data_IF_815762453692
#
_entry.id   IF_815762453692
#
_cell.length_a   1.000
_cell.length_b   1.000
_cell.length_c   1.000
_cell.angle_alpha   90.00
_cell.angle_beta   90.00
_cell.angle_gamma   90.00
#
_symmetry.space_group_name_H-M   'P 1'
#
loop_
_entity.id
_entity.type
_entity.pdbx_description
1 polymer ?
#
# COMPACT_ATOMS: atom_id res chain seq x y z
N UNK A 1 30.73 10.82 -0.83
CA UNK A 1 29.32 10.02 -0.12
C UNK A 1 30.26 9.55 1.11
N UNK A 2 29.87 8.03 1.00
CA UNK A 2 30.09 7.10 2.54
C UNK A 2 31.71 7.28 3.08
N UNK A 3 32.46 7.29 1.99
CA UNK A 3 34.14 7.12 2.68
C UNK A 3 33.89 8.03 2.99
N UNK A 4 33.86 9.44 2.78
CA UNK A 4 33.97 10.41 2.75
C UNK A 4 33.70 11.11 3.80
N UNK A 5 32.32 10.52 4.22
CA UNK A 5 31.43 11.15 5.72
C UNK A 5 31.90 10.37 7.25
N UNK A 6 32.23 8.60 6.67
CA UNK A 6 32.66 7.49 7.28
C UNK A 6 34.40 8.04 8.35
N UNK A 7 34.87 8.80 7.34
CA UNK A 7 36.76 9.60 7.70
C UNK A 7 36.03 10.24 8.01
N UNK A 8 35.50 11.49 8.02
CA UNK A 8 34.98 12.58 9.06
C UNK A 8 33.74 12.11 10.37
N UNK A 9 33.16 11.05 10.44
CA UNK A 9 32.44 11.21 11.43
C UNK A 9 33.67 11.07 12.82
N UNK A 10 32.88 11.36 13.46
CA UNK A 10 33.44 11.31 14.81
C UNK A 10 33.09 9.56 15.56
N UNK A 11 31.97 9.35 15.18
CA UNK A 11 31.30 7.87 15.79
C UNK A 11 32.11 6.94 15.22
N UNK A 12 31.67 5.53 15.31
CA UNK A 12 32.19 4.19 14.61
C UNK A 12 31.50 4.17 13.68
N UNK A 13 30.03 4.16 13.25
CA UNK A 13 28.96 3.97 12.61
C UNK A 13 28.35 5.30 12.37
N UNK A 14 27.70 5.20 10.97
CA UNK A 14 27.32 5.86 10.26
C UNK A 14 25.78 5.69 9.53
N UNK A 15 24.63 6.24 10.08
CA UNK A 15 23.43 5.87 9.62
C UNK A 15 23.11 6.71 8.46
N UNK A 16 23.18 5.89 6.88
CA UNK A 16 22.96 6.72 5.69
C UNK A 16 21.47 6.56 5.21
N UNK A 17 20.64 7.67 5.17
CA UNK A 17 19.74 7.63 5.02
C UNK A 17 19.67 8.57 2.52
N UNK A 18 19.04 7.97 1.96
CA UNK A 18 18.81 8.53 0.43
C UNK A 18 17.84 9.69 0.88
N UNK A 19 18.00 10.95 0.09
CA UNK A 19 17.10 12.05 0.54
C UNK A 19 15.98 12.06 0.17
N UNK A 20 15.29 11.18 -0.86
CA UNK A 20 14.01 10.77 -1.73
C UNK A 20 13.42 9.63 -0.98
N UNK A 21 13.40 9.12 0.67
CA UNK A 21 13.10 8.44 1.31
C UNK A 21 12.00 9.42 1.97
N UNK A 22 10.63 10.09 1.47
CA UNK A 22 9.97 11.09 2.38
C UNK A 22 8.92 9.86 3.26
N UNK A 23 9.17 8.70 3.15
CA UNK A 23 8.54 8.61 4.42
C UNK A 23 8.99 7.74 5.01
N UNK A 24 10.29 8.05 5.59
CA UNK A 24 11.16 7.93 6.30
C UNK A 24 10.76 8.10 8.00
N UNK A 25 10.70 7.48 9.19
CA UNK A 25 10.43 7.55 10.61
C UNK A 25 11.69 7.15 11.22
N UNK A 26 11.95 7.81 11.92
CA UNK A 26 13.08 7.86 13.30
C UNK A 26 13.02 6.23 13.96
N UNK A 27 11.91 5.50 14.42
CA UNK A 27 11.86 4.22 14.92
C UNK A 27 12.17 3.48 13.77
N UNK A 28 12.32 3.55 12.60
CA UNK A 28 13.31 2.25 11.65
C UNK A 28 14.72 2.92 11.99
N UNK A 29 15.41 3.88 12.17
CA UNK A 29 16.48 4.74 12.30
C UNK A 29 17.04 3.68 13.51
N UNK A 30 16.07 3.87 14.44
CA UNK A 30 16.32 3.05 15.87
C UNK A 30 16.29 1.24 15.69
N UNK A 31 15.50 0.82 14.92
CA UNK A 31 15.88 -0.60 14.79
C UNK A 31 16.70 -0.74 14.05
N UNK A 32 17.34 -0.06 13.02
CA UNK A 32 19.13 -0.23 12.22
C UNK A 32 19.91 0.13 12.93
N UNK A 33 19.97 0.96 14.42
CA UNK A 33 20.68 1.20 15.58
C UNK A 33 20.80 0.14 16.31
N UNK A 34 19.58 -0.92 16.41
CA UNK A 34 19.83 -1.89 17.34
C UNK A 34 20.77 -3.07 17.05
N UNK A 35 21.11 -2.79 16.18
CA UNK A 35 22.27 -3.86 15.75
C UNK A 35 23.80 -3.54 15.98
N UNK A 36 24.10 -2.61 15.98
CA UNK A 36 25.49 -1.85 16.49
C UNK A 36 26.71 -3.05 16.93
N UNK A 37 26.01 -3.51 17.92
CA UNK A 37 26.77 -4.99 18.83
C UNK A 37 26.81 -5.93 18.05
N UNK A 38 26.25 -6.22 16.64
CA UNK A 38 26.17 -7.14 15.70
C UNK A 38 27.92 -7.70 15.17
N UNK A 39 28.58 -6.57 15.16
CA UNK A 39 30.15 -7.30 14.61
C UNK A 39 29.83 -6.94 12.98
N UNK A 40 28.61 -6.39 12.39
CA UNK A 40 28.90 -6.20 10.75
C UNK A 40 29.35 -4.90 10.66
N UNK A 41 30.07 -5.03 9.62
CA UNK A 41 30.96 -3.57 8.59
C UNK A 41 30.08 -2.79 8.39
N UNK A 42 28.57 -3.36 7.97
CA UNK A 42 27.58 -2.53 7.33
C UNK A 42 26.40 -3.19 7.04
N UNK A 43 24.92 -2.70 7.42
CA UNK A 43 23.68 -3.23 6.97
C UNK A 43 22.63 -2.60 6.39
N UNK A 44 22.14 -3.07 5.83
CA UNK A 44 21.17 -1.97 4.99
C UNK A 44 19.60 -3.38 5.11
N UNK A 45 18.81 -2.71 4.43
CA UNK A 45 17.27 -2.96 3.77
C UNK A 45 16.81 -3.78 2.89
N UNK A 46 16.34 -4.49 2.92
CA UNK A 46 15.66 -4.96 1.65
C UNK A 46 13.83 -5.35 1.87
N UNK A 47 13.28 -4.57 0.83
CA UNK A 47 11.55 -4.55 0.92
C UNK A 47 10.87 -6.09 0.43
N UNK A 48 9.85 -5.84 0.80
CA UNK A 48 9.03 -7.26 0.43
C UNK A 48 8.78 -7.59 -1.27
N UNK A 49 9.36 -7.07 -2.08
CA UNK A 49 8.95 -6.64 -3.33
C UNK A 49 10.57 -7.11 -3.62
N UNK A 50 11.60 -7.36 -3.03
CA UNK A 50 13.21 -8.12 -3.33
C UNK A 50 14.07 -6.77 -3.35
N UNK A 51 13.45 -5.64 -3.53
CA UNK A 51 14.82 -4.33 -3.29
C UNK A 51 14.92 -4.31 -2.54
N UNK A 52 16.64 -4.14 -2.81
CA UNK A 52 17.62 -3.95 -1.28
C UNK A 52 18.32 -2.42 -1.52
N UNK A 53 18.20 -1.93 0.04
CA UNK A 53 18.15 0.03 0.07
C UNK A 53 19.69 0.09 0.56
N UNK A 54 20.51 -0.12 0.26
CA UNK A 54 22.14 0.21 0.61
C UNK A 54 22.37 1.69 0.51
N UNK A 55 21.02 2.81 0.54
CA UNK A 55 21.41 4.19 0.64
C UNK A 55 20.09 4.29 2.08
N UNK A 56 19.66 3.06 3.00
CA UNK A 56 19.15 3.08 3.98
C UNK A 56 19.53 1.87 5.14
N UNK A 57 20.62 2.59 5.60
CA UNK A 57 21.56 1.60 6.58
C UNK A 57 22.53 2.03 7.41
N UNK A 58 23.45 1.23 7.75
CA UNK A 58 24.16 1.57 8.74
C UNK A 58 25.49 1.20 8.43
N UNK A 59 26.30 1.79 7.95
CA UNK A 59 27.90 1.69 7.68
C UNK A 59 28.84 2.16 8.66
N UNK A 60 29.74 0.89 9.33
CA UNK A 60 30.76 1.27 10.57
C UNK A 60 31.79 1.48 9.73
N UNK A 61 33.01 2.51 10.29
CA UNK A 61 34.80 2.09 10.25
C UNK A 61 34.77 1.03 9.62
N UNK A 62 34.76 -0.10 10.24
CA UNK A 62 35.28 -1.77 9.91
C UNK A 62 34.63 -1.37 8.34
N UNK A 63 33.63 -1.08 7.28
CA UNK A 63 33.40 -1.18 6.34
C UNK A 63 34.59 -0.13 5.36
N UNK A 64 35.29 0.79 5.98
CA UNK A 64 36.05 1.85 5.03
C UNK A 64 37.43 1.47 4.31
N UNK A 65 37.98 0.21 4.86
CA UNK A 65 39.10 -0.72 3.77
C UNK A 65 38.66 -1.14 2.81
N UNK A 66 37.38 -1.82 2.70
CA UNK A 66 36.75 -2.30 1.43
C UNK A 66 36.05 -1.32 0.63
N UNK A 67 35.58 -0.13 1.22
CA UNK A 67 34.72 0.44 0.18
C UNK A 67 36.16 1.56 -0.25
N UNK A 68 36.63 1.68 0.57
CA UNK A 68 37.99 2.27 -0.60
C UNK A 68 38.90 1.45 -1.30
N UNK A 69 39.09 0.19 -1.06
CA UNK A 69 39.48 -0.57 -1.74
C UNK A 69 38.68 -0.49 -3.52
N UNK A 70 37.55 -0.63 -3.54
CA UNK A 70 36.53 -0.58 -4.64
C UNK A 70 36.26 0.98 -5.27
N UNK A 71 36.33 2.07 -4.48
CA UNK A 71 36.93 3.22 -5.28
C UNK A 71 37.52 3.09 -6.05
N UNK A 72 38.73 3.24 -5.35
CA UNK A 72 40.15 2.92 -6.06
C UNK A 72 40.28 2.34 -7.34
N UNK A 73 39.32 1.18 -7.66
CA UNK A 73 38.90 0.09 -8.55
C UNK A 73 37.89 0.87 -9.69
N UNK A 74 37.90 2.03 -9.55
CA UNK A 74 36.24 2.76 -10.17
C UNK A 74 34.85 1.89 -10.10
N UNK A 75 34.95 1.03 -8.92
CA UNK A 75 33.61 0.28 -8.93
C UNK A 75 32.53 1.53 -7.78
N UNK A 76 31.56 1.90 -8.96
CA UNK A 76 30.97 2.81 -8.36
C UNK A 76 29.43 2.06 -8.05
N UNK A 77 29.13 1.13 -8.41
CA UNK A 77 28.09 0.12 -7.80
C UNK A 77 27.37 -0.15 -6.36
N UNK A 78 26.69 0.18 -5.57
CA UNK A 78 26.40 0.30 -4.31
C UNK A 78 26.45 -1.34 -3.75
N UNK A 79 25.63 -2.12 -5.20
CA UNK A 79 25.24 -2.98 -4.81
C UNK A 79 26.68 -4.00 -4.29
N UNK A 80 27.62 -4.02 -5.37
CA UNK A 80 29.05 -4.35 -5.37
C UNK A 80 29.81 -3.97 -4.06
N UNK A 81 30.01 -2.52 -3.96
CA UNK A 81 30.47 -2.22 -2.68
C UNK A 81 30.00 -2.26 -1.58
N UNK A 82 28.61 -2.48 -1.24
CA UNK A 82 28.10 -3.05 0.19
C UNK A 82 28.55 -4.97 0.22
N UNK A 83 28.71 -5.23 -1.02
CA UNK A 83 28.97 -6.95 -0.77
C UNK A 83 30.38 -7.34 -0.55
N UNK A 84 31.24 -6.14 -0.56
CA UNK A 84 32.61 -6.31 -0.60
C UNK A 84 32.68 -5.94 1.06
N UNK A 85 32.17 -5.11 1.13
CA UNK A 85 32.14 -5.00 3.45
C UNK A 85 31.69 -5.70 3.76
N UNK A 86 30.92 -7.22 3.36
CA UNK A 86 30.63 -8.13 4.04
C UNK A 86 29.60 -7.93 5.10
N UNK A 87 28.97 -6.46 4.08
CA UNK A 87 27.51 -6.04 4.80
C UNK A 87 26.45 -7.11 4.58
N UNK A 88 25.51 -7.23 5.73
CA UNK A 88 24.23 -7.95 6.28
C UNK A 88 22.98 -7.22 5.93
N UNK A 89 22.14 -8.14 5.55
CA UNK A 89 21.09 -7.53 4.60
C UNK A 89 19.95 -8.06 5.42
N UNK A 90 18.88 -6.84 6.17
CA UNK A 90 17.79 -7.49 6.91
C UNK A 90 16.48 -7.18 6.27
N UNK A 91 15.63 -8.34 6.57
CA UNK A 91 14.37 -7.99 5.62
C UNK A 91 12.75 -7.54 6.41
N UNK A 92 12.95 -6.47 5.58
CA UNK A 92 11.47 -5.54 6.07
C UNK A 92 10.43 -6.65 6.16
N UNK A 93 10.23 -7.49 5.55
CA UNK A 93 9.04 -8.24 6.15
C UNK A 93 9.54 -9.19 7.30
N UNK A 94 9.94 -9.18 8.23
CA UNK A 94 10.17 -10.01 9.05
C UNK A 94 10.35 -8.63 10.61
N UNK A 95 9.47 -7.84 10.17
CA UNK A 95 9.75 -6.31 10.80
C UNK A 95 8.28 -5.65 10.70
N UNK A 96 7.68 -4.85 11.68
CA UNK A 96 6.27 -4.15 11.45
C UNK A 96 6.47 -2.91 10.59
N UNK A 97 7.63 -2.81 10.24
CA UNK A 97 7.33 -1.80 9.42
C UNK A 97 6.86 -1.98 8.18
N UNK A 98 5.72 -0.83 7.58
CA UNK A 98 5.87 -1.36 6.06
C UNK A 98 6.51 -0.91 4.95
N UNK A 99 6.38 -0.83 3.89
CA UNK A 99 7.44 -0.64 2.50
C UNK A 99 7.10 0.25 2.14
N UNK A 100 6.48 0.87 2.42
CA UNK A 100 6.10 2.12 1.67
C UNK A 100 7.52 3.62 2.50
N UNK A 101 7.69 2.98 3.77
CA UNK A 101 8.86 3.80 4.63
C UNK A 101 9.90 3.68 3.82
N UNK A 102 10.37 2.79 2.16
CA UNK A 102 11.35 2.35 1.49
C UNK A 102 11.17 2.84 0.30
N UNK A 103 9.54 3.70 -0.01
CA UNK A 103 9.71 4.64 -1.08
C UNK A 103 10.03 5.47 -0.99
N UNK A 104 10.68 5.82 -2.69
CA UNK A 104 11.55 7.33 -2.83
C UNK A 104 10.12 8.02 -3.92
N UNK A 105 10.89 9.18 -3.85
CA UNK A 105 10.13 10.23 -4.42
C UNK A 105 10.98 11.11 -5.16
N UNK A 106 10.40 10.62 -6.82
CA UNK A 106 11.61 11.34 -7.58
C UNK A 106 10.89 12.06 -8.53
N UNK A 107 9.34 12.18 -8.33
CA UNK A 107 8.79 12.99 -9.18
C UNK A 107 7.22 13.15 -8.84
N UNK A 108 6.30 14.10 -9.06
CA UNK A 108 5.06 14.46 -8.72
C UNK A 108 4.20 13.02 -8.47
N UNK A 109 3.87 12.61 -9.54
CA UNK A 109 3.58 11.21 -9.30
C UNK A 109 3.62 10.58 -8.42
N UNK A 110 4.83 10.03 -8.29
CA UNK A 110 5.62 9.49 -6.63
C UNK A 110 4.93 10.23 -5.32
N UNK A 111 5.10 11.43 -5.04
CA UNK A 111 4.95 12.08 -4.43
C UNK A 111 2.91 12.09 -4.32
N UNK A 112 1.71 12.19 -4.92
CA UNK A 112 0.61 11.63 -5.23
C UNK A 112 0.51 10.31 -4.94
N UNK A 113 1.16 9.11 -5.33
CA UNK A 113 1.03 7.87 -5.05
C UNK A 113 1.35 7.63 -3.24
N UNK A 114 2.46 8.25 -2.73
CA UNK A 114 2.49 8.38 -1.71
C UNK A 114 1.96 8.64 -0.39
N UNK A 115 1.56 10.43 -0.97
CA UNK A 115 0.97 10.99 -0.02
C UNK A 115 -0.56 10.99 -0.19
N UNK A 116 -1.17 11.34 -1.15
CA UNK A 116 -2.50 11.14 -1.62
C UNK A 116 -2.59 9.76 -2.55
N UNK A 117 -2.78 8.48 -1.38
CA UNK A 117 -3.07 7.20 -2.02
C UNK A 117 -4.38 7.05 -2.63
N UNK A 118 -3.95 6.40 -3.99
CA UNK A 118 -5.23 5.60 -4.71
C UNK A 118 -6.67 5.43 -4.05
N UNK A 119 -7.04 6.22 -3.49
CA UNK A 119 -8.30 5.97 -2.11
C UNK A 119 -9.39 7.01 -2.68
N UNK A 120 -10.55 6.11 -3.19
CA UNK A 120 -11.65 7.01 -3.80
C UNK A 120 -12.93 6.38 -3.20
N UNK A 121 -13.87 6.91 -2.47
CA UNK A 121 -15.21 6.68 -1.94
C UNK A 121 -16.46 7.12 -2.64
N UNK A 122 -17.32 6.10 -2.63
CA UNK A 122 -18.77 6.44 -3.34
C UNK A 122 -19.56 6.10 -1.86
N UNK A 123 -20.10 7.27 -1.26
CA UNK A 123 -20.95 7.81 -0.25
C UNK A 123 -22.68 7.89 -0.92
N UNK A 124 -23.29 8.39 0.30
CA UNK A 124 -24.66 8.59 0.05
C UNK A 124 -25.34 7.60 1.28
N UNK A 125 -26.88 8.04 0.95
CA UNK A 125 -27.44 7.77 1.86
C UNK A 125 -28.05 5.83 1.57
N UNK A 126 -28.43 5.29 2.41
CA UNK A 126 -28.74 3.79 2.39
C UNK A 126 -29.63 3.50 1.59
N UNK A 127 -29.18 2.37 0.08
CA UNK A 127 -30.16 1.95 -0.48
C UNK A 127 -30.10 2.91 -1.55
N UNK A 128 -29.20 3.82 -2.17
CA UNK A 128 -29.04 4.47 -3.18
C UNK A 128 -28.39 4.07 -4.37
N UNK A 129 -27.85 3.17 -4.01
CA UNK A 129 -27.06 1.99 -5.09
C UNK A 129 -25.65 1.93 -5.13
N UNK A 130 -25.12 2.31 -3.75
CA UNK A 130 -23.28 2.34 -3.77
C UNK A 130 -23.11 1.15 -4.41
N UNK A 131 -23.70 -0.09 -3.72
CA UNK A 131 -22.81 -0.98 -4.23
C UNK A 131 -22.27 -1.42 -5.81
N UNK A 132 -24.27 -0.97 -6.26
CA UNK A 132 -23.73 -1.26 -7.86
C UNK A 132 -23.04 -0.80 -8.49
N UNK A 133 -22.63 0.65 -7.87
CA UNK A 133 -21.94 1.35 -8.94
C UNK A 133 -20.90 1.44 -8.65
N UNK A 134 -20.18 0.92 -7.01
CA UNK A 134 -18.92 0.14 -6.57
C UNK A 134 -18.50 -1.26 -7.91
N UNK A 135 -19.45 -2.14 -7.91
CA UNK A 135 -19.22 -2.93 -8.67
C UNK A 135 -19.04 -2.71 -10.42
N UNK A 136 -19.62 -1.71 -11.38
CA UNK A 136 -19.24 -1.11 -12.30
C UNK A 136 -18.10 -0.92 -12.09
N UNK A 137 -17.60 0.09 -11.03
CA UNK A 137 -16.55 0.75 -11.06
C UNK A 137 -15.17 0.03 -10.82
N UNK A 138 -15.23 -1.27 -10.45
CA UNK A 138 -14.39 -2.30 -9.89
C UNK A 138 -13.92 -2.84 -11.23
N UNK A 139 -15.50 -3.51 -12.14
CA UNK A 139 -15.21 -3.88 -13.45
C UNK A 139 -14.24 -3.17 -14.40
N UNK A 140 -15.19 -2.18 -14.24
CA UNK A 140 -14.22 -1.11 -15.40
C UNK A 140 -13.03 -0.64 -15.07
N UNK A 141 -12.33 -0.33 -13.86
CA UNK A 141 -10.84 -0.42 -13.16
C UNK A 141 -9.91 -1.57 -13.79
N UNK A 142 -10.65 -2.52 -13.56
CA UNK A 142 -10.18 -4.28 -13.38
C UNK A 142 -9.98 -4.49 -14.79
N UNK A 143 -10.67 -4.10 -15.83
CA UNK A 143 -10.92 -4.19 -17.38
C UNK A 143 -9.47 -3.00 -17.62
N UNK A 144 -8.83 -2.65 -17.13
CA UNK A 144 -7.71 -1.84 -17.55
C UNK A 144 -6.81 -2.10 -17.13
N UNK A 145 -6.43 -2.63 -16.46
CA UNK A 145 -5.07 -3.93 -15.78
C UNK A 145 -5.48 -3.44 -13.85
N UNK A 146 -6.30 -2.46 -13.51
CA UNK A 146 -5.97 -2.00 -11.92
C UNK A 146 -6.08 -3.10 -10.95
N UNK A 147 -5.35 -3.45 -10.16
CA UNK A 147 -5.89 -4.24 -8.86
C UNK A 147 -6.69 -3.65 -8.12
N UNK A 148 -7.61 -4.05 -8.21
CA UNK A 148 -8.85 -2.79 -7.43
C UNK A 148 -9.01 -4.00 -5.84
N UNK A 149 -8.95 -2.93 -4.68
CA UNK A 149 -9.88 -3.43 -3.27
C UNK A 149 -11.00 -2.82 -3.03
N UNK A 150 -11.78 -3.44 -2.67
CA UNK A 150 -13.42 -3.04 -1.86
C UNK A 150 -13.03 -2.86 -0.28
N UNK A 151 -13.52 -1.79 -0.36
CA UNK A 151 -13.46 -1.63 1.85
C UNK A 151 -15.10 -1.11 1.72
N UNK A 152 -16.01 -1.84 2.35
CA UNK A 152 -17.06 -1.32 2.97
C UNK A 152 -17.07 -1.47 4.21
N UNK A 153 -17.83 -0.03 4.39
CA UNK A 153 -18.26 0.21 5.92
C UNK A 153 -19.47 0.10 6.33
N UNK A 154 -20.07 -0.69 7.05
CA UNK A 154 -21.31 -1.32 7.59
C UNK A 154 -21.34 0.17 8.88
N UNK A 155 -22.27 0.80 8.91
CA UNK A 155 -22.71 1.64 10.27
C UNK A 155 -23.37 0.83 11.16
N UNK A 156 -23.92 -0.66 11.30
CA UNK A 156 -24.65 -1.65 11.72
C UNK A 156 -23.88 -2.45 12.28
N UNK A 157 -24.13 -3.71 12.95
CA UNK A 157 -23.55 -4.69 13.11
C UNK A 157 -23.83 -5.88 12.43
N UNK A 158 -22.73 -6.38 11.35
CA UNK A 158 -22.93 -7.60 10.55
C UNK A 158 -22.19 -8.66 10.63
N UNK A 159 -22.79 -10.06 10.55
CA UNK A 159 -22.83 -11.27 11.04
C UNK A 159 -21.76 -11.53 9.35
N UNK A 160 -20.43 -11.76 9.82
CA UNK A 160 -19.66 -12.35 8.72
C UNK A 160 -19.62 -13.62 8.47
N UNK A 161 -20.24 -14.50 8.69
CA UNK A 161 -20.52 -16.07 8.17
C UNK A 161 -21.38 -16.24 8.81
N UNK A 162 -21.81 -17.48 7.79
CA UNK A 162 -23.67 -18.08 7.53
C UNK A 162 -23.15 -18.79 8.66
N UNK A 163 -24.46 -18.91 9.91
CA UNK A 163 -24.79 -19.63 10.76
C UNK A 163 -24.81 -20.99 10.46
N UNK A 164 -24.30 -21.68 11.55
CA UNK A 164 -23.82 -23.09 11.28
C UNK A 164 -23.09 -23.33 10.70
N UNK A 165 -21.73 -23.22 9.98
CA UNK A 165 -21.09 -23.24 9.17
C UNK A 165 -19.50 -23.31 10.15
N UNK A 166 -18.84 -24.10 10.08
CA UNK A 166 -17.51 -24.60 11.00
C UNK A 166 -16.67 -22.94 11.18
N UNK A 167 -16.33 -22.28 10.46
CA UNK A 167 -15.95 -20.95 10.77
C UNK A 167 -16.88 -20.45 11.78
N UNK A 168 -18.09 -20.28 11.65
CA UNK A 168 -19.17 -19.52 12.22
C UNK A 168 -19.02 -20.37 14.09
N UNK A 169 -18.92 -21.85 13.63
CA UNK A 169 -19.03 -21.95 14.64
C UNK A 169 -17.40 -22.41 15.55
N UNK A 170 -16.46 -21.95 15.22
CA UNK A 170 -15.74 -21.83 15.83
C UNK A 170 -15.46 -20.43 16.31
N UNK A 171 -15.74 -18.67 15.63
CA UNK A 171 -15.99 -18.12 16.02
C UNK A 171 -16.80 -17.69 17.69
N UNK A 172 -18.02 -18.14 17.43
CA UNK A 172 -18.98 -19.16 18.37
C UNK A 172 -17.95 -19.18 20.19
N UNK A 173 -17.58 -20.26 19.52
CA UNK A 173 -16.65 -21.03 20.70
C UNK A 173 -15.44 -20.06 21.28
N UNK A 174 -15.27 -18.78 20.11
CA UNK A 174 -14.15 -17.84 21.61
C UNK A 174 -13.04 -17.67 20.66
N UNK A 175 -12.78 -18.36 19.33
CA UNK A 175 -12.00 -18.26 18.31
C UNK A 175 -11.53 -16.72 17.52
N UNK A 176 -10.81 -16.03 18.12
CA UNK A 176 -10.42 -14.57 17.44
C UNK A 176 -9.23 -14.26 17.01
N UNK A 177 -8.65 -14.31 15.70
CA UNK A 177 -9.24 -14.75 14.54
C UNK A 177 -9.44 -15.96 14.17
N UNK A 178 -10.48 -15.91 13.13
CA UNK A 178 -10.77 -17.51 12.78
C UNK A 178 -10.55 -16.71 11.46
N UNK A 179 -9.57 -18.12 10.83
CA UNK A 179 -9.26 -18.36 9.13
C UNK A 179 -9.80 -19.66 8.76
N UNK A 180 -9.91 -19.15 7.67
CA UNK A 180 -10.78 -20.28 6.37
C UNK A 180 -9.82 -19.94 5.37
N UNK A 181 -8.95 -21.30 5.34
CA UNK A 181 -8.17 -20.98 3.78
C UNK A 181 -8.30 -22.66 2.69
N UNK A 182 -8.18 -22.27 1.50
CA UNK A 182 -7.47 -23.00 0.58
C UNK A 182 -6.40 -22.24 -0.26
N UNK A 183 -5.94 -23.02 -1.70
CA UNK A 183 -4.82 -23.03 -2.14
C UNK A 183 -4.78 -21.67 -2.83
N UNK A 184 -6.12 -20.76 -3.06
CA UNK A 184 -6.62 -19.54 -3.97
C UNK A 184 -6.85 -18.67 -2.87
N UNK A 185 -7.92 -19.13 -2.11
CA UNK A 185 -8.38 -17.80 -1.19
C UNK A 185 -8.46 -18.16 0.33
N UNK A 186 -7.78 -16.85 0.73
CA UNK A 186 -8.01 -17.09 2.32
C UNK A 186 -9.44 -16.28 2.65
N UNK A 187 -10.11 -16.31 3.82
CA UNK A 187 -11.28 -15.92 4.21
C UNK A 187 -10.56 -14.71 5.92
N UNK A 188 -10.23 -13.82 6.02
CA UNK A 188 -10.39 -13.66 7.19
C UNK A 188 -11.38 -13.19 8.18
N UNK A 189 -11.24 -13.52 9.93
CA UNK A 189 -12.23 -13.02 10.76
C UNK A 189 -12.08 -12.53 12.14
N UNK A 190 -12.14 -11.36 12.04
CA UNK A 190 -11.45 -10.64 13.57
C UNK A 190 -12.23 -9.86 14.01
N UNK A 191 -12.91 -10.18 15.60
CA UNK A 191 -13.03 -9.03 16.02
C UNK A 191 -12.94 -7.92 16.61
N UNK A 192 -12.28 -6.90 16.28
CA UNK A 192 -11.24 -6.19 16.39
C UNK A 192 -11.77 -4.79 16.53
N UNK A 193 -11.10 -3.45 16.73
CA UNK A 193 -11.43 -2.27 16.77
C UNK A 193 -10.29 -1.66 15.67
N UNK A 194 -10.94 -1.76 14.62
CA UNK A 194 -9.74 -1.29 13.30
C UNK A 194 -10.48 0.33 12.67
N UNK A 195 -9.17 1.22 12.39
CA UNK A 195 -9.11 2.26 11.75
C UNK A 195 -9.38 1.94 9.99
N UNK A 196 -9.79 3.29 9.30
CA UNK A 196 -9.59 2.53 8.14
C UNK A 196 -8.60 2.81 7.41
N UNK A 197 -7.68 3.95 8.21
CA UNK A 197 -6.32 4.08 7.55
C UNK A 197 -5.32 2.33 7.44
N UNK A 198 -5.75 1.39 8.49
CA UNK A 198 -5.08 0.34 8.72
C UNK A 198 -5.63 -0.42 7.60
N UNK A 199 -7.18 -0.78 7.97
CA UNK A 199 -7.71 -1.75 6.20
C UNK A 199 -7.13 -1.33 4.89
N UNK A 200 -7.29 0.47 4.55
CA UNK A 200 -7.07 0.76 3.21
C UNK A 200 -4.91 0.32 3.25
N UNK A 201 -4.31 0.56 4.51
CA UNK A 201 -2.70 0.40 4.18
C UNK A 201 -3.04 -0.91 3.75
N UNK A 202 -3.54 -2.01 4.26
CA UNK A 202 -3.36 -3.31 4.02
C UNK A 202 -4.26 -3.69 2.69
N UNK A 203 -5.35 -3.46 2.19
CA UNK A 203 -5.15 -3.20 1.01
C UNK A 203 -4.50 -2.65 -0.15
N UNK A 204 -3.79 -1.63 0.20
CA UNK A 204 -2.66 -1.41 -1.01
C UNK A 204 -1.57 -2.34 -1.03
N UNK A 205 -1.09 -3.35 -0.05
CA UNK A 205 0.23 -4.08 -0.34
C UNK A 205 -0.35 -5.13 -1.84
N UNK A 206 -1.86 -5.51 -2.14
CA UNK A 206 -2.27 -6.04 -3.23
C UNK A 206 -3.19 -5.17 -4.05
N UNK A 207 -2.97 -3.75 -3.87
CA UNK A 207 -4.18 -3.51 -4.78
C UNK A 207 -3.60 -2.22 -5.07
N UNK A 208 -3.79 -1.24 -6.10
CA UNK A 208 -3.59 -0.03 -6.58
C UNK A 208 -4.50 0.99 -6.91
N UNK A 209 -5.34 0.80 -6.73
CA UNK A 209 -6.68 1.43 -6.03
C UNK A 209 -7.35 0.91 -5.38
N UNK A 210 -7.66 1.64 -4.22
CA UNK A 210 -9.32 1.35 -3.17
C UNK A 210 -10.33 2.05 -3.44
N UNK A 211 -11.37 1.29 -3.58
CA UNK A 211 -12.50 1.84 -4.07
C UNK A 211 -13.98 1.80 -2.28
N UNK A 212 -14.29 2.91 -1.77
CA UNK A 212 -14.66 2.49 -0.32
C UNK A 212 -16.32 2.75 -0.74
N UNK A 213 -16.93 1.88 -0.08
CA UNK A 213 -18.40 1.98 -0.04
C UNK A 213 -18.79 2.39 1.33
N UNK A 214 -19.84 3.70 1.21
CA UNK A 214 -19.72 4.52 2.62
C UNK A 214 -19.17 5.63 2.66
N UNK A 215 -18.44 5.93 3.81
CA UNK A 215 -17.32 7.02 4.05
C UNK A 215 -17.99 7.98 4.26
N UNK A 216 -19.15 8.73 4.50
CA UNK A 216 -19.28 9.84 3.97
C UNK A 216 -18.92 10.71 4.78
N UNK A 217 -18.13 10.62 6.46
CA UNK A 217 -17.69 11.66 6.84
C UNK A 217 -16.14 11.29 7.06
N UNK A 218 -15.43 10.84 5.53
CA UNK A 218 -14.02 10.57 5.63
C UNK A 218 -13.47 11.62 5.15
N UNK A 219 -11.95 11.82 5.21
CA UNK A 219 -11.31 12.99 4.76
C UNK A 219 -11.29 12.75 3.16
N UNK A 220 -11.34 10.97 2.43
CA UNK A 220 -11.15 10.66 1.51
C UNK A 220 -11.64 11.42 0.08
N UNK A 221 -11.06 12.03 -1.17
CA UNK A 221 -11.72 12.12 -2.07
C UNK A 221 -13.01 11.29 -2.27
N UNK A 222 -14.13 11.18 -2.69
CA UNK A 222 -15.54 11.41 -2.58
C UNK A 222 -16.41 11.69 -3.40
N UNK A 223 -17.03 11.06 -4.00
CA UNK A 223 -18.60 11.21 -5.24
C UNK A 223 -19.19 10.54 -4.22
N UNK A 224 -20.65 11.13 -4.30
CA UNK A 224 -21.84 11.35 -3.47
C UNK A 224 -23.11 10.95 -4.54
N UNK A 225 -23.78 9.50 -4.20
CA UNK A 225 -25.19 9.04 -4.60
C UNK A 225 -26.33 9.94 -3.86
N UNK A 226 -26.61 10.82 -4.43
CA UNK A 226 -28.37 11.12 -3.82
C UNK A 226 -29.29 10.79 -4.19
N UNK A 227 -30.24 10.60 -3.12
CA UNK A 227 -31.64 10.50 -2.97
C UNK A 227 -32.40 11.76 -3.11
N UNK A 228 -33.44 11.28 -4.01
CA UNK A 228 -34.18 12.39 -4.76
C UNK A 228 -35.37 12.89 -3.54
N UNK A 229 -35.28 14.15 -3.34
CA UNK A 229 -35.98 15.15 -2.32
C UNK A 229 -35.11 15.00 -0.84
N UNK A 230 -34.05 14.29 -0.74
CA UNK A 230 -32.94 14.48 0.04
C UNK A 230 -31.42 15.23 0.26
N UNK A 231 -31.18 16.07 1.49
CA UNK A 231 -30.13 16.92 0.96
C UNK A 231 -28.67 15.96 0.86
N UNK A 232 -27.52 16.56 0.16
CA UNK A 232 -26.31 15.70 0.36
C UNK A 232 -25.71 15.68 2.14
N UNK A 233 -25.50 14.13 2.28
CA UNK A 233 -24.95 13.82 3.09
C UNK A 233 -24.03 13.82 3.65
N UNK A 234 -22.85 13.66 2.54
CA UNK A 234 -21.22 13.47 2.97
C UNK A 234 -20.73 14.82 3.48
N UNK A 235 -19.82 14.74 3.98
CA UNK A 235 -18.63 15.84 4.27
C UNK A 235 -17.90 16.04 2.52
N UNK A 236 -17.59 17.37 2.32
CA UNK A 236 -17.09 17.59 1.20
C UNK A 236 -17.20 16.85 -0.20
N UNK A 237 -18.04 16.29 -0.99
CA UNK A 237 -18.10 15.26 -2.06
C UNK A 237 -17.40 16.36 -2.67
N UNK A 238 -16.85 15.57 -4.07
CA UNK A 238 -16.33 16.15 -5.19
C UNK A 238 -17.24 16.35 -6.29
N UNK A 239 -18.13 15.94 -6.20
CA UNK A 239 -18.94 14.90 -7.11
C UNK A 239 -20.00 14.80 -6.79
N UNK A 240 -21.42 14.79 -7.57
CA UNK A 240 -22.39 14.26 -6.96
C UNK A 240 -23.45 13.39 -8.43
N UNK A 241 -24.02 12.08 -7.89
CA UNK A 241 -24.42 11.22 -8.84
C UNK A 241 -25.79 11.22 -8.72
N UNK A 242 -26.66 11.31 -9.85
CA UNK A 242 -28.14 11.03 -9.39
C UNK A 242 -28.84 11.08 -10.99
N UNK A 243 -29.88 10.47 -11.17
CA UNK A 243 -30.97 10.15 -12.44
C UNK A 243 -31.56 11.45 -12.96
N UNK A 244 -31.42 12.53 -12.06
CA UNK A 244 -31.60 13.77 -12.36
C UNK A 244 -31.32 15.00 -12.65
N UNK A 245 -32.00 16.02 -13.22
CA UNK A 245 -31.00 17.15 -13.09
C UNK A 245 -30.58 17.55 -12.16
N UNK A 246 -29.30 18.55 -11.82
CA UNK A 246 -28.65 19.08 -10.59
C UNK A 246 -27.91 20.26 -11.25
N UNK A 247 -28.36 21.34 -10.37
CA UNK A 247 -28.42 23.05 -10.90
C UNK A 247 -27.53 23.74 -9.78
N UNK A 248 -26.05 22.69 -9.36
CA UNK A 248 -25.61 23.05 -8.56
C UNK A 248 -24.32 23.21 -9.08
N UNK A 249 -23.32 23.76 -7.78
CA UNK A 249 -21.30 24.30 -8.70
C UNK A 249 -20.51 22.77 -8.63
N UNK A 250 -20.94 21.79 -8.40
CA UNK A 250 -20.16 20.04 -8.45
C UNK A 250 -20.55 19.98 -9.74
N UNK A 251 -19.65 18.74 -10.14
CA UNK A 251 -19.73 18.30 -11.27
C UNK A 251 -20.95 17.00 -10.89
N UNK A 252 -21.55 16.78 -12.09
CA UNK A 252 -22.59 16.08 -11.82
C UNK A 252 -22.59 15.08 -13.16
N UNK A 253 -22.87 13.59 -12.63
CA UNK A 253 -22.91 12.49 -13.19
C UNK A 253 -24.05 11.72 -13.41
N UNK A 254 -24.70 11.03 -14.13
CA UNK A 254 -25.78 9.61 -14.25
C UNK A 254 -25.25 8.72 -13.46
N UNK A 255 -26.04 7.88 -12.58
CA UNK A 255 -25.38 6.20 -11.65
C UNK A 255 -25.03 5.65 -13.27
N UNK A 256 -25.10 5.80 -14.48
CA UNK A 256 -24.33 4.79 -15.80
C UNK A 256 -23.68 5.39 -16.69
N UNK A 257 -23.23 6.98 -16.14
CA UNK A 257 -21.49 7.32 -16.89
C UNK A 257 -20.90 6.59 -16.12
N UNK A 258 -20.87 5.44 -15.80
CA UNK A 258 -19.34 4.72 -15.72
C UNK A 258 -18.09 5.45 -15.63
N UNK A 259 -17.97 5.93 -17.33
CA UNK A 259 -16.43 6.05 -17.78
C UNK A 259 -16.30 7.52 -17.43
N UNK A 260 -17.48 8.41 -17.74
CA UNK A 260 -17.43 9.38 -16.49
C UNK A 260 -16.43 9.67 -14.91
N UNK A 261 -17.18 8.84 -14.48
CA UNK A 261 -17.23 8.63 -13.43
C UNK A 261 -15.52 8.18 -13.25
N UNK A 262 -15.49 7.09 -13.78
CA UNK A 262 -13.91 6.56 -13.73
C UNK A 262 -12.75 7.32 -13.91
N UNK A 263 -13.02 8.41 -15.44
CA UNK A 263 -12.26 8.96 -15.75
C UNK A 263 -12.22 10.28 -14.30
N UNK A 264 -13.41 10.83 -13.89
CA UNK A 264 -13.09 11.97 -12.82
C UNK A 264 -12.44 11.19 -11.41
N UNK A 265 -12.17 9.95 -11.18
CA UNK A 265 -11.71 9.64 -10.05
C UNK A 265 -9.90 9.19 -10.80
N UNK A 266 -9.84 8.97 -12.26
CA UNK A 266 -7.99 8.84 -12.45
C UNK A 266 -7.68 10.28 -12.54
N UNK A 267 -8.53 11.33 -12.57
CA UNK A 267 -7.46 12.69 -13.01
C UNK A 267 -7.52 13.01 -11.50
N UNK A 268 -8.34 12.54 -10.63
CA UNK A 268 -8.29 12.97 -9.01
C UNK A 268 -7.41 13.17 -8.51
N UNK A 269 -7.28 11.30 -8.78
CA UNK A 269 -6.37 10.68 -8.05
C UNK A 269 -4.47 10.43 -8.70
N UNK A 270 -5.02 11.11 -10.00
CA UNK A 270 -3.66 11.06 -10.53
C UNK A 270 -2.96 9.54 -11.20
N UNK A 271 -4.27 8.52 -11.29
CA UNK A 271 -3.65 7.13 -11.41
C UNK A 271 -3.45 7.38 -13.12
N UNK A 272 -2.21 6.43 -13.09
CA UNK A 272 -1.24 5.94 -14.24
C UNK A 272 -2.00 4.53 -14.78
N UNK A 273 -2.33 4.32 -16.00
CA UNK A 273 -2.95 2.61 -15.84
C UNK A 273 -1.34 1.92 -15.83
N UNK A 274 -1.68 0.50 -15.64
CA UNK A 274 -0.92 -0.35 -15.41
C UNK A 274 0.09 -0.33 -16.96
N UNK A 275 1.12 -0.03 -16.69
CA UNK A 275 2.36 -1.08 -17.85
C UNK A 275 1.11 -2.29 -18.36
N UNK A 276 1.09 -2.43 -18.99
CA UNK A 276 0.53 -4.22 -19.77
C UNK A 276 1.48 -4.91 -19.25
N UNK A 277 2.58 -5.37 -19.23
CA UNK A 277 3.31 -6.42 -18.21
C UNK A 277 2.56 -6.95 -17.39
N UNK A 278 1.23 -7.93 -17.65
CA UNK A 278 1.57 -8.96 -16.46
C UNK A 278 2.47 -9.97 -15.96
N UNK A 279 2.66 -9.45 -14.72
CA UNK A 279 3.24 -10.31 -14.22
C UNK A 279 2.18 -11.46 -14.26
N UNK A 280 2.57 -12.62 -14.32
CA UNK A 280 2.40 -14.23 -14.31
C UNK A 280 2.94 -14.49 -12.78
N UNK A 281 1.90 -13.63 -12.02
CA UNK A 281 2.44 -14.47 -10.96
C UNK A 281 1.38 -15.83 -10.95
N UNK A 282 1.87 -16.71 -10.93
CA UNK A 282 1.42 -18.03 -10.72
C UNK A 282 0.96 -19.17 -11.76
N UNK A 283 2.23 -19.36 -12.75
CA UNK A 283 2.56 -20.87 -13.17
C UNK A 283 3.58 -21.05 -12.64
N UNK A 284 3.71 -22.14 -11.77
CA UNK A 284 3.96 -22.80 -11.31
C UNK A 284 4.58 -24.00 -12.50
N UNK A 285 5.87 -23.88 -12.86
CA UNK A 285 6.20 -24.57 -13.37
C UNK A 285 6.91 -26.12 -12.66
N UNK A 286 6.02 -26.85 -12.32
CA UNK A 286 6.71 -28.29 -11.79
C UNK A 286 6.12 -29.15 -12.88
N UNK A 287 6.86 -29.47 -13.12
CA UNK A 287 7.14 -30.45 -14.30
C UNK A 287 6.04 -32.18 -13.72
N UNK A 288 5.81 -32.66 -14.76
CA UNK A 288 4.70 -33.64 -14.69
C UNK A 288 6.37 -34.95 -14.77
N UNK A 289 6.60 -35.69 -13.15
CA UNK A 289 7.06 -36.57 -12.99
C UNK A 289 6.20 -37.76 -12.82
N UNK A 290 6.06 -38.35 -13.45
CA UNK A 290 5.06 -39.59 -13.30
C UNK A 290 5.49 -41.08 -12.44
N UNK A 291 4.91 -41.08 -11.27
CA UNK A 291 4.71 -42.30 -11.18
C UNK A 291 3.69 -42.84 -10.10
#
# INVERSE_FOLDING_TARGET
GIVSALRQCRSEALLVLSCDLACYRAELGDYLLSFLDSGWPAWCLRSRDGRTHYLCGIYTKAALPALEAMLAQNHLKMAESFAATGGHVLELQYTVFPDRMMANINTWQDYYTIFQPPVFAISGLHNTGKTTLCEKLIQHFSGMGYRVAGIKHDGHSFEPDVPGTDSWRLRKAGANPVMVYNREILAYNEKNVYRADQLIEAALQNANLVLLEGFKDSRWPKAEILMEGEPSVSREPMALISDWGWEGGLPHYTRNDVEGIARMIQETLHLVPPSGEHDEFGKDKRGNDGN
#
